data_IF_317158352817
#
_entry.id   IF_317158352817
#
_cell.length_a   1.000
_cell.length_b   1.000
_cell.length_c   1.000
_cell.angle_alpha   90.00
_cell.angle_beta   90.00
_cell.angle_gamma   90.00
#
_symmetry.space_group_name_H-M   'P 1'
#
loop_
_entity.id
_entity.type
_entity.pdbx_description
1 polymer ?
#
# COMPACT_ATOMS: atom_id res chain seq x y z
N UNK A 1 -10.84 10.59 5.69
CA UNK A 1 -9.62 10.73 5.71
C UNK A 1 -8.80 8.60 6.23
N UNK A 2 -9.64 8.53 5.29
CA UNK A 2 -9.68 7.00 6.01
C UNK A 2 -9.23 6.09 5.19
N UNK A 3 -8.10 6.08 3.70
CA UNK A 3 -7.38 5.63 3.46
C UNK A 3 -5.93 4.90 3.57
N UNK A 4 -5.72 5.62 4.57
CA UNK A 4 -4.36 5.16 5.13
C UNK A 4 -4.79 4.61 6.90
N UNK A 5 -4.01 3.52 7.26
CA UNK A 5 -4.42 3.45 9.00
C UNK A 5 -3.48 4.44 9.37
N UNK A 6 -3.86 4.54 10.81
CA UNK A 6 -3.72 5.14 11.49
C UNK A 6 -2.14 5.02 12.15
N UNK A 7 -1.90 3.81 11.99
CA UNK A 7 -0.12 4.19 12.21
C UNK A 7 0.71 4.24 11.18
N UNK A 8 0.67 3.97 9.92
CA UNK A 8 0.96 4.58 8.88
C UNK A 8 0.94 6.64 9.11
N UNK A 9 -0.55 7.06 9.02
CA UNK A 9 -0.50 8.19 9.31
C UNK A 9 0.36 9.20 10.51
N UNK A 10 0.61 8.38 11.34
CA UNK A 10 1.19 8.47 12.82
C UNK A 10 2.61 8.23 12.59
N UNK A 11 3.45 7.55 11.10
CA UNK A 11 5.01 7.36 11.09
C UNK A 11 5.06 9.00 10.57
N UNK A 12 4.17 8.75 9.13
CA UNK A 12 4.28 10.17 8.38
C UNK A 12 4.52 11.14 9.25
N UNK A 13 3.75 11.39 10.39
CA UNK A 13 3.54 12.99 11.18
C UNK A 13 4.72 12.93 11.53
N UNK A 14 5.44 11.73 12.70
CA UNK A 14 6.51 11.88 13.11
C UNK A 14 7.77 12.28 12.39
N UNK A 15 7.65 11.41 10.96
CA UNK A 15 8.60 11.83 9.93
C UNK A 15 8.41 13.81 9.99
N UNK A 16 7.54 13.74 9.65
CA UNK A 16 7.53 15.81 9.17
C UNK A 16 8.16 16.40 10.21
N UNK A 17 7.71 15.95 11.82
CA UNK A 17 8.03 16.83 12.62
C UNK A 17 9.57 16.65 13.09
N UNK A 18 10.48 15.46 12.64
CA UNK A 18 11.59 14.77 12.53
C UNK A 18 12.38 15.95 11.33
N UNK A 19 11.94 15.85 10.45
CA UNK A 19 12.42 17.06 9.20
C UNK A 19 12.80 18.06 9.67
N UNK A 20 11.32 18.80 10.06
CA UNK A 20 11.44 20.09 10.69
C UNK A 20 12.34 20.71 11.50
N UNK A 21 12.85 19.32 12.62
CA UNK A 21 13.60 19.32 13.84
C UNK A 21 15.02 19.66 12.86
N UNK A 22 15.13 18.83 12.06
CA UNK A 22 16.75 18.85 11.16
C UNK A 22 16.80 19.97 10.40
N UNK A 23 16.10 20.91 10.19
CA UNK A 23 16.21 21.44 8.97
C UNK A 23 16.06 23.21 9.52
N UNK A 24 16.12 22.90 11.22
CA UNK A 24 16.56 23.89 12.26
C UNK A 24 18.03 24.31 12.35
N UNK A 25 18.75 22.78 11.91
CA UNK A 25 19.83 23.21 11.70
C UNK A 25 21.10 23.29 11.22
N UNK A 26 21.57 22.80 10.25
CA UNK A 26 23.24 23.02 9.63
C UNK A 26 23.67 21.65 9.15
N UNK A 27 23.01 20.33 9.81
CA UNK A 27 22.92 18.91 9.25
C UNK A 27 22.77 18.67 8.09
N UNK A 28 23.31 18.63 7.10
CA UNK A 28 23.05 18.35 5.82
C UNK A 28 22.53 17.06 5.66
N UNK A 29 23.45 16.21 5.46
CA UNK A 29 23.25 14.84 5.78
C UNK A 29 22.44 14.53 6.34
N UNK A 30 22.28 14.75 7.43
CA UNK A 30 20.92 14.68 8.76
C UNK A 30 19.54 14.79 8.13
N UNK A 31 19.19 15.90 7.29
CA UNK A 31 17.94 16.60 6.87
C UNK A 31 17.75 15.65 5.47
N UNK A 32 18.74 15.22 5.05
CA UNK A 32 18.66 14.30 3.75
C UNK A 32 18.01 12.99 3.92
N UNK A 33 18.36 12.34 5.08
CA UNK A 33 18.74 10.80 5.65
C UNK A 33 17.00 11.22 6.16
N UNK A 34 17.03 12.21 6.77
CA UNK A 34 15.30 12.38 7.50
C UNK A 34 13.95 12.37 6.70
N UNK A 35 14.63 13.13 5.31
CA UNK A 35 13.56 13.43 4.13
C UNK A 35 13.65 12.26 3.48
N UNK A 36 14.73 11.14 3.52
CA UNK A 36 14.52 10.00 2.80
C UNK A 36 13.89 8.92 3.68
N UNK A 37 13.82 9.26 5.04
CA UNK A 37 13.03 8.07 5.96
C UNK A 37 11.21 8.49 5.64
N UNK A 38 11.25 9.83 5.37
CA UNK A 38 9.98 10.27 5.54
C UNK A 38 9.00 10.09 4.10
N UNK A 39 10.10 10.01 2.59
CA UNK A 39 9.70 8.99 1.45
C UNK A 39 9.41 8.10 1.66
N UNK A 40 10.12 7.05 1.99
CA UNK A 40 9.95 5.95 2.41
C UNK A 40 8.47 5.54 2.94
N UNK A 41 8.28 5.99 4.41
CA UNK A 41 6.82 6.21 4.95
C UNK A 41 5.98 6.59 4.57
N UNK A 42 5.82 7.17 3.30
CA UNK A 42 4.59 7.69 2.34
C UNK A 42 4.63 6.77 1.30
N UNK A 43 5.64 6.04 0.63
CA UNK A 43 5.69 5.49 -0.25
C UNK A 43 4.75 3.99 0.16
N UNK A 44 5.47 3.30 1.47
CA UNK A 44 4.81 2.13 1.75
C UNK A 44 3.55 2.05 2.26
N UNK A 45 2.94 3.70 2.62
CA UNK A 45 1.82 4.08 3.32
C UNK A 45 1.41 3.62 2.18
N UNK A 46 1.36 4.28 1.03
CA UNK A 46 0.28 4.57 -0.57
C UNK A 46 0.56 2.79 -1.11
N UNK A 47 1.58 2.35 -0.89
CA UNK A 47 1.21 1.21 -1.40
C UNK A 47 0.65 -0.05 -0.82
N UNK A 48 0.92 0.05 0.55
CA UNK A 48 -0.86 -0.81 1.51
C UNK A 48 -1.89 0.12 1.45
N UNK A 49 -1.82 1.14 0.93
CA UNK A 49 -3.36 1.79 0.52
C UNK A 49 -3.84 1.22 -0.58
N UNK A 50 -3.00 0.85 -1.66
CA UNK A 50 -3.21 0.33 -3.02
C UNK A 50 -3.84 -1.42 -2.82
N UNK A 51 -2.82 -1.63 -1.92
CA UNK A 51 -2.92 -3.24 -1.50
C UNK A 51 -4.52 -3.44 -0.86
N UNK A 52 -4.64 -2.45 0.10
CA UNK A 52 -5.84 -2.61 0.70
C UNK A 52 -7.00 -2.77 -0.10
N UNK A 53 -6.96 -1.70 -1.40
CA UNK A 53 -7.97 -1.28 -2.19
C UNK A 53 -8.68 -2.63 -2.76
N UNK A 54 -7.10 -3.33 -3.36
CA UNK A 54 -7.24 -4.47 -3.97
C UNK A 54 -8.26 -5.73 -3.65
N UNK A 55 -7.74 -5.43 -2.09
CA UNK A 55 -8.07 -6.78 -1.27
C UNK A 55 -9.52 -6.55 -1.29
N UNK A 56 -10.13 -4.95 -0.96
CA UNK A 56 -11.05 -4.97 -0.79
C UNK A 56 -12.21 -5.37 -1.70
N UNK A 57 -11.74 -4.57 -3.42
CA UNK A 57 -12.68 -5.18 -4.75
C UNK A 57 -12.55 -6.79 -4.60
N UNK A 58 -11.50 -7.35 -4.60
CA UNK A 58 -11.64 -9.07 -4.54
C UNK A 58 -12.75 -9.91 -3.29
N UNK A 59 -12.48 -8.76 -2.36
CA UNK A 59 -13.45 -9.59 -1.43
C UNK A 59 -15.46 -9.12 -1.66
N UNK A 60 -15.72 -7.69 -2.08
CA UNK A 60 -16.56 -7.24 -3.00
C UNK A 60 -17.41 -8.35 -3.48
N UNK A 61 -16.55 -8.96 -4.93
CA UNK A 61 -16.68 -9.81 -6.13
C UNK A 61 -16.73 -10.92 -5.65
N UNK A 62 -16.03 -11.86 -4.41
CA UNK A 62 -16.65 -13.15 -4.33
C UNK A 62 -17.81 -13.18 -3.34
N UNK A 63 -18.60 -11.90 -2.45
CA UNK A 63 -19.76 -12.21 -2.00
C UNK A 63 -20.87 -12.30 -3.01
N UNK A 64 -20.84 -11.12 -4.55
CA UNK A 64 -21.46 -10.86 -5.12
C UNK A 64 -21.90 -11.99 -5.83
N UNK A 65 -20.84 -13.04 -6.21
CA UNK A 65 -20.92 -14.23 -6.75
C UNK A 65 -21.41 -15.46 -5.73
N UNK A 66 -21.71 -15.36 -4.57
CA UNK A 66 -22.16 -16.25 -4.14
C UNK A 66 -23.64 -16.74 -3.98
N UNK A 67 -24.56 -15.92 -4.70
CA UNK A 67 -26.35 -16.02 -4.59
C UNK A 67 -26.24 -16.23 -6.10
N UNK A 68 -26.27 -17.63 -6.48
CA UNK A 68 -27.23 -18.62 -7.39
C UNK A 68 -26.41 -19.02 -8.09
N UNK A 69 -25.29 -20.20 -8.12
CA UNK A 69 -24.83 -21.00 -8.85
C UNK A 69 -25.65 -22.44 -8.82
N UNK A 70 -26.56 -22.92 -9.22
CA UNK A 70 -27.35 -24.11 -9.95
C UNK A 70 -27.20 -23.86 -11.35
N UNK A 71 -26.46 -24.65 -12.13
CA UNK A 71 -26.60 -24.93 -13.53
C UNK A 71 -25.52 -23.96 -14.60
N UNK A 72 -24.51 -24.01 -15.46
CA UNK A 72 -24.31 -24.67 -16.43
C UNK A 72 -23.50 -22.82 -16.74
N UNK A 73 -22.13 -23.03 -17.03
CA UNK A 73 -21.12 -23.34 -18.32
C UNK A 73 -20.50 -22.21 -18.66
N UNK A 74 -18.97 -22.51 -19.04
CA UNK A 74 -18.68 -21.68 -19.70
C UNK A 74 -18.52 -20.34 -18.97
N UNK A 75 -16.94 -20.29 -18.66
CA UNK A 75 -15.70 -19.31 -19.13
C UNK A 75 -15.84 -18.14 -18.46
N UNK A 76 -14.78 -17.68 -17.82
CA UNK A 76 -14.20 -16.00 -17.71
C UNK A 76 -14.52 -15.21 -16.50
N UNK A 77 -14.39 -16.38 -15.30
CA UNK A 77 -13.96 -15.50 -14.11
C UNK A 77 -13.19 -16.46 -13.25
N UNK A 78 -12.03 -17.08 -13.61
CA UNK A 78 -10.36 -17.34 -12.81
C UNK A 78 -9.74 -16.11 -13.15
N UNK A 79 -9.97 -15.70 -12.48
CA UNK A 79 -8.63 -14.38 -12.09
C UNK A 79 -8.17 -15.02 -10.95
N UNK A 80 -7.57 -15.98 -10.59
CA UNK A 80 -6.14 -16.67 -10.10
C UNK A 80 -5.13 -16.10 -11.11
N UNK A 81 -5.57 -14.63 -10.14
CA UNK A 81 -3.74 -13.55 -9.74
C UNK A 81 -2.76 -14.48 -9.04
N UNK A 82 -2.20 -15.54 -10.08
CA UNK A 82 -0.90 -16.09 -10.30
C UNK A 82 0.25 -15.12 -9.92
N UNK A 83 0.50 -14.50 -8.80
CA UNK A 83 1.21 -13.63 -8.54
C UNK A 83 2.74 -14.37 -8.29
N UNK A 84 3.27 -14.65 -9.56
CA UNK A 84 4.55 -15.63 -9.79
C UNK A 84 5.58 -14.03 -9.93
N UNK A 85 5.92 -14.09 -9.05
CA UNK A 85 7.27 -13.20 -8.54
C UNK A 85 8.36 -13.43 -9.45
N UNK A 86 8.38 -13.04 -10.84
CA UNK A 86 9.55 -13.17 -11.37
C UNK A 86 10.42 -12.91 -10.85
N UNK A 87 11.49 -13.26 -9.74
CA UNK A 87 12.71 -13.51 -10.01
C UNK A 87 13.43 -13.51 -10.87
N UNK A 88 13.67 -11.79 -11.66
CA UNK A 88 14.30 -11.56 -12.43
C UNK A 88 15.82 -12.02 -11.91
N UNK A 89 16.50 -13.09 -12.64
CA UNK A 89 17.91 -13.12 -12.99
C UNK A 89 18.00 -13.55 -14.42
N UNK A 90 18.65 -11.99 -15.29
CA UNK A 90 19.66 -12.35 -15.69
C UNK A 90 20.02 -10.64 -15.68
#
# INVERSE_FOLDING_TARGET
KDKLEADDVSKIEAGVEKVKKSVEGTDIDAIKKDVEELQEAVFAASTKMYQKAAAEAEANKAKEGGAGAEDKKSDDTVVDADFKVKDDKN
#
